data_IF_802538911613
#
_entry.id   IF_802538911613
#
_cell.length_a   1.000
_cell.length_b   1.000
_cell.length_c   1.000
_cell.angle_alpha   90.00
_cell.angle_beta   90.00
_cell.angle_gamma   90.00
#
_symmetry.space_group_name_H-M   'P 1'
#
loop_
_entity.id
_entity.type
_entity.pdbx_description
1 polymer ?
#
# COMPACT_ATOMS: atom_id res chain seq x y z
N UNK A 1 -12.12 11.03 -30.43
CA UNK A 1 -11.21 10.21 -29.53
C UNK A 1 -11.50 9.13 -29.10
N UNK A 2 -10.80 7.98 -28.44
CA UNK A 2 -11.20 6.64 -28.49
C UNK A 2 -10.29 6.29 -27.31
N UNK A 3 -10.87 5.49 -26.30
CA UNK A 3 -9.62 4.64 -25.30
C UNK A 3 -9.72 3.38 -25.37
N UNK A 4 -8.32 2.66 -25.19
CA UNK A 4 -8.32 1.46 -24.89
C UNK A 4 -7.81 1.08 -23.57
N UNK A 5 -8.05 0.20 -23.21
CA UNK A 5 -7.94 -0.65 -21.90
C UNK A 5 -6.82 -1.94 -22.18
N UNK A 6 -5.89 -2.40 -21.82
CA UNK A 6 -5.25 -3.47 -22.32
C UNK A 6 -4.85 -4.10 -21.24
N UNK A 7 -5.00 -5.48 -20.95
CA UNK A 7 -4.53 -6.41 -20.08
C UNK A 7 -3.68 -7.57 -20.49
N UNK A 8 -2.81 -7.64 -19.46
CA UNK A 8 -1.56 -8.68 -19.66
C UNK A 8 -1.03 -8.95 -21.11
N UNK A 9 -1.12 -7.64 -21.85
CA UNK A 9 -0.77 -7.26 -23.37
C UNK A 9 -1.77 -7.53 -24.10
N UNK A 10 -2.96 -7.90 -24.06
CA UNK A 10 -4.10 -7.89 -24.72
C UNK A 10 -5.20 -6.59 -24.64
N UNK A 11 -6.06 -6.24 -25.58
CA UNK A 11 -7.16 -5.31 -25.84
C UNK A 11 -8.17 -6.72 -24.88
N UNK A 12 -8.31 -5.64 -23.63
CA UNK A 12 -9.71 -5.91 -22.51
C UNK A 12 -10.85 -4.81 -23.16
N UNK A 13 -10.75 -3.26 -23.24
CA UNK A 13 -12.21 -2.89 -23.58
C UNK A 13 -11.63 -1.78 -24.34
N UNK A 14 -12.74 -1.07 -25.02
CA UNK A 14 -12.76 0.25 -25.43
C UNK A 14 -13.92 1.19 -25.92
N UNK A 15 -13.46 2.13 -24.68
CA UNK A 15 -14.39 3.22 -24.42
C UNK A 15 -14.21 4.69 -25.40
N UNK A 16 -15.37 5.11 -25.61
CA UNK A 16 -15.85 6.67 -25.94
C UNK A 16 -15.97 7.59 -25.21
N UNK A 17 -15.72 8.55 -25.31
CA UNK A 17 -16.17 9.99 -24.11
C UNK A 17 -17.56 9.90 -24.41
N UNK A 18 -18.61 9.84 -23.02
CA UNK A 18 -19.99 9.87 -23.17
C UNK A 18 -20.81 11.00 -23.37
N UNK A 19 -20.37 12.26 -23.36
CA UNK A 19 -20.70 13.86 -23.86
C UNK A 19 -19.32 14.38 -24.19
N UNK A 20 -19.83 15.44 -25.00
CA UNK A 20 -18.67 16.48 -25.15
C UNK A 20 -20.19 17.83 -24.82
N UNK A 21 -19.30 18.78 -23.49
CA UNK A 21 -18.18 19.60 -24.36
C UNK A 21 -17.09 18.86 -22.58
N UNK A 22 -17.90 17.88 -21.38
CA UNK A 22 -16.91 18.22 -19.91
C UNK A 22 -16.30 17.20 -19.67
N UNK A 23 -15.72 16.19 -20.17
CA UNK A 23 -14.76 15.03 -20.18
C UNK A 23 -13.99 14.61 -21.20
N UNK A 24 -12.56 14.92 -21.15
CA UNK A 24 -11.99 14.38 -21.53
C UNK A 24 -11.17 12.97 -21.25
N UNK A 25 -11.96 12.09 -20.84
CA UNK A 25 -11.41 10.71 -19.73
C UNK A 25 -12.49 9.51 -20.02
N UNK A 26 -12.22 8.55 -19.87
CA UNK A 26 -13.26 7.50 -19.92
C UNK A 26 -12.62 6.35 -18.18
N UNK A 27 -13.97 5.76 -17.79
CA UNK A 27 -14.15 4.66 -17.03
C UNK A 27 -14.17 3.39 -17.99
N UNK A 28 -13.13 2.62 -17.16
CA UNK A 28 -13.24 0.95 -17.30
C UNK A 28 -13.19 0.57 -16.01
N UNK A 29 -14.85 0.18 -15.82
CA UNK A 29 -15.33 -0.68 -14.54
C UNK A 29 -14.85 -2.23 -14.46
N UNK A 30 -13.97 -2.33 -13.38
CA UNK A 30 -13.92 -3.81 -13.44
C UNK A 30 -14.97 -4.24 -12.33
N UNK A 31 -15.95 -5.44 -12.81
CA UNK A 31 -17.00 -5.26 -11.69
C UNK A 31 -17.18 -5.74 -10.61
N UNK A 32 -15.85 -7.01 -10.68
CA UNK A 32 -15.62 -7.79 -9.66
C UNK A 32 -13.71 -8.47 -9.62
N UNK A 33 -13.39 -7.84 -8.51
CA UNK A 33 -11.50 -7.77 -8.49
C UNK A 33 -11.45 -9.58 -7.91
N UNK A 34 -11.35 -10.45 -8.88
CA UNK A 34 -11.12 -11.95 -8.78
C UNK A 34 -9.40 -11.82 -9.06
N UNK A 35 -8.84 -13.22 -8.90
CA UNK A 35 -7.81 -13.82 -9.65
C UNK A 35 -7.58 -14.09 -10.87
N UNK A 36 -8.77 -13.69 -11.75
CA UNK A 36 -8.60 -13.68 -13.19
C UNK A 36 -8.60 -12.43 -14.02
N UNK A 37 -8.99 -11.28 -13.26
CA UNK A 37 -8.27 -9.79 -13.37
C UNK A 37 -7.54 -9.25 -12.46
N UNK A 38 -6.72 -10.13 -11.88
CA UNK A 38 -5.43 -9.49 -11.31
C UNK A 38 -4.38 -9.80 -12.46
N UNK A 39 -3.61 -8.65 -12.52
CA UNK A 39 -2.41 -8.40 -12.98
C UNK A 39 -2.23 -6.79 -13.86
N UNK A 40 -1.49 -6.85 -14.91
CA UNK A 40 -1.29 -5.67 -15.53
C UNK A 40 -2.25 -5.20 -16.14
N UNK A 41 -2.47 -4.20 -16.15
CA UNK A 41 -3.02 -2.86 -17.11
C UNK A 41 -2.36 -1.93 -17.76
N UNK A 42 -2.92 -1.50 -18.88
CA UNK A 42 -2.28 0.01 -19.60
C UNK A 42 -3.14 -0.04 -20.33
N UNK A 43 -3.17 1.38 -20.96
CA UNK A 43 -4.19 2.33 -21.46
C UNK A 43 -3.48 3.01 -22.90
N UNK A 44 -4.26 3.07 -23.94
CA UNK A 44 -3.39 4.10 -24.91
C UNK A 44 -4.87 4.84 -25.62
N UNK A 45 -4.62 5.60 -25.91
CA UNK A 45 -6.18 6.43 -26.79
C UNK A 45 -5.39 6.74 -28.23
N UNK A 46 -6.64 7.37 -29.31
CA UNK A 46 -6.57 7.81 -30.25
C UNK A 46 -6.93 8.89 -30.72
N UNK A 47 -5.93 10.10 -31.16
CA UNK A 47 -7.00 11.21 -31.42
C UNK A 47 -6.87 11.26 -32.91
N UNK A 48 -7.46 11.27 -34.19
CA UNK A 48 -7.70 11.41 -35.10
C UNK A 48 -7.25 9.69 -35.49
N UNK A 49 -6.28 9.74 -36.61
CA UNK A 49 -5.82 8.65 -37.33
C UNK A 49 -4.71 7.78 -36.56
N UNK A 50 -3.98 8.38 -35.28
CA UNK A 50 -3.11 8.04 -34.68
C UNK A 50 -3.14 7.55 -33.28
N UNK A 51 -2.52 6.57 -32.95
CA UNK A 51 -2.84 5.79 -31.21
C UNK A 51 -1.84 6.86 -30.56
N UNK A 52 -1.56 6.95 -29.60
CA UNK A 52 -0.76 6.96 -28.63
C UNK A 52 0.31 5.90 -28.22
N UNK A 53 1.41 6.00 -27.85
CA UNK A 53 2.30 4.97 -26.48
C UNK A 53 0.73 4.31 -25.50
N UNK A 54 1.45 3.10 -24.91
CA UNK A 54 1.24 2.74 -23.85
C UNK A 54 1.47 3.46 -22.80
N UNK A 55 0.35 3.89 -22.02
CA UNK A 55 0.53 4.09 -20.48
C UNK A 55 2.26 3.69 -19.37
N UNK A 56 2.30 4.00 -18.99
CA UNK A 56 2.99 2.71 -17.34
C UNK A 56 1.87 2.01 -17.17
N UNK A 57 2.36 0.94 -16.75
CA UNK A 57 1.62 -0.46 -16.57
C UNK A 57 1.23 -0.06 -14.77
N UNK A 58 0.05 -0.19 -14.83
CA UNK A 58 -0.61 -0.07 -13.60
C UNK A 58 -0.98 -2.17 -12.82
N UNK A 59 0.03 -2.53 -11.79
CA UNK A 59 -0.53 -3.40 -11.65
C UNK A 59 -1.46 -3.54 -10.97
N UNK A 60 -3.02 -4.45 -10.60
CA UNK A 60 -3.82 -4.88 -9.99
C UNK A 60 -3.56 -5.43 -8.90
N UNK A 61 -3.61 -5.90 -7.71
CA UNK A 61 -3.73 -7.24 -7.09
C UNK A 61 -4.95 -7.21 -6.29
N UNK A 62 -4.93 -8.50 -6.07
CA UNK A 62 -5.92 -9.68 -5.33
C UNK A 62 -5.84 -9.90 -3.98
N UNK A 63 -6.21 -9.64 -2.80
CA UNK A 63 -6.37 -10.00 -1.63
C UNK A 63 -7.20 -10.72 -1.16
N UNK A 64 -7.02 -11.56 0.06
CA UNK A 64 -8.24 -11.95 0.73
C UNK A 64 -8.48 -13.61 0.33
N UNK A 65 -7.09 -14.29 -0.03
CA UNK A 65 -7.18 -15.22 -0.52
C UNK A 65 -6.56 -16.73 0.27
N UNK A 66 -6.82 -17.75 0.51
CA UNK A 66 -6.24 -18.85 0.90
C UNK A 66 -6.30 -18.35 2.37
N UNK A 67 -5.09 -18.35 2.66
CA UNK A 67 -4.43 -18.32 4.32
C UNK A 67 -4.53 -17.07 5.02
N UNK A 68 -4.33 -16.92 6.46
CA UNK A 68 -4.00 -15.79 6.75
C UNK A 68 -2.91 -15.70 7.50
N UNK A 69 -2.01 -14.77 7.40
CA UNK A 69 -0.50 -14.89 7.91
C UNK A 69 -0.57 -14.25 9.60
N UNK A 70 0.85 -14.15 10.13
CA UNK A 70 0.70 -14.06 11.33
C UNK A 70 1.54 -12.45 11.48
N UNK A 71 1.59 -11.57 12.03
CA UNK A 71 2.16 -9.89 11.83
C UNK A 71 2.73 -10.15 13.79
N UNK A 72 3.56 -9.87 13.51
CA UNK A 72 4.39 -9.31 15.00
C UNK A 72 5.49 -8.67 14.88
N UNK A 73 5.38 -7.65 16.08
CA UNK A 73 6.88 -6.66 16.01
C UNK A 73 7.69 -6.33 17.34
N UNK A 74 8.74 -6.68 16.92
CA UNK A 74 9.62 -6.86 17.80
C UNK A 74 10.84 -4.92 17.97
N UNK A 75 10.70 -4.37 18.92
CA UNK A 75 10.54 -5.55 20.65
C UNK A 75 9.07 -5.00 21.11
N UNK A 76 8.55 -4.12 20.49
CA UNK A 76 7.10 -3.57 21.02
C UNK A 76 6.42 -2.48 20.31
N UNK A 77 5.35 -2.75 19.89
CA UNK A 77 4.58 -1.90 19.13
C UNK A 77 4.51 -0.35 19.97
N UNK A 78 4.83 -0.21 20.99
CA UNK A 78 4.88 1.62 21.71
C UNK A 78 6.69 1.77 21.77
N UNK A 79 7.46 2.47 20.93
CA UNK A 79 8.55 2.87 21.27
C UNK A 79 8.50 4.47 20.98
N UNK A 80 9.80 4.89 21.59
CA UNK A 80 10.07 6.20 21.35
C UNK A 80 10.75 6.93 20.24
N UNK A 81 10.86 7.98 19.27
CA UNK A 81 11.22 8.39 18.14
C UNK A 81 12.90 7.91 18.39
N UNK A 82 13.58 7.51 17.33
CA UNK A 82 15.04 6.92 17.36
C UNK A 82 15.33 5.45 17.93
N UNK A 83 14.14 4.99 18.21
CA UNK A 83 14.16 3.28 18.28
C UNK A 83 14.36 2.71 16.82
N UNK A 84 14.40 1.62 16.70
CA UNK A 84 14.44 0.63 15.45
C UNK A 84 13.20 -0.39 15.94
N UNK A 85 12.82 -0.67 14.80
CA UNK A 85 11.16 -1.44 14.97
C UNK A 85 11.57 -3.05 14.27
N UNK A 86 10.89 -3.93 14.37
CA UNK A 86 11.09 -4.90 13.21
C UNK A 86 9.37 -5.15 13.14
N UNK A 87 8.97 -5.62 11.80
CA UNK A 87 7.58 -6.56 11.47
C UNK A 87 8.12 -7.73 10.83
N UNK A 88 7.64 -8.75 11.86
CA UNK A 88 7.83 -10.10 11.13
C UNK A 88 6.59 -10.75 10.69
N UNK A 89 6.24 -10.59 9.15
CA UNK A 89 5.40 -11.50 8.75
C UNK A 89 5.60 -13.17 8.90
N UNK A 90 4.32 -13.91 9.00
CA UNK A 90 4.58 -15.46 8.95
C UNK A 90 4.07 -15.99 8.42
N UNK A 91 3.80 -16.50 7.16
CA UNK A 91 3.02 -17.47 6.42
C UNK A 91 3.80 -18.77 5.66
N UNK A 92 3.68 -20.16 6.57
CA UNK A 92 3.87 -21.32 5.83
C UNK A 92 3.82 -21.50 4.85
N UNK A 93 2.49 -21.15 3.73
CA UNK A 93 2.32 -21.23 2.34
C UNK A 93 2.11 -20.47 1.31
N UNK A 94 3.10 -19.35 1.92
CA UNK A 94 3.60 -18.20 1.00
C UNK A 94 4.58 -18.83 0.08
N UNK A 95 4.70 -17.83 -1.58
CA UNK A 95 5.85 -18.31 -2.39
C UNK A 95 7.09 -17.54 -2.57
N UNK A 96 7.08 -17.44 -0.71
CA UNK A 96 8.60 -16.39 -0.69
C UNK A 96 9.12 -15.18 -0.62
N UNK A 97 7.52 -14.52 -0.90
CA UNK A 97 7.21 -13.35 -1.32
C UNK A 97 6.51 -12.62 -0.04
N UNK A 98 6.69 -12.22 0.09
CA UNK A 98 6.01 -11.24 1.65
C UNK A 98 5.49 -9.20 1.86
N UNK A 99 4.19 -8.76 1.61
CA UNK A 99 4.56 -7.67 1.65
C UNK A 99 3.84 -6.92 3.35
N UNK A 100 3.93 -5.50 3.71
CA UNK A 100 3.75 -5.03 4.60
C UNK A 100 3.29 -3.75 3.85
N UNK A 101 2.19 -3.18 4.23
CA UNK A 101 1.48 -1.91 3.94
C UNK A 101 0.60 -1.50 5.68
N UNK A 102 1.10 0.08 5.52
CA UNK A 102 0.04 1.19 6.47
C UNK A 102 -0.92 1.30 6.01
N UNK A 103 -1.96 1.39 6.98
CA UNK A 103 -3.06 1.64 6.47
C UNK A 103 -2.92 3.47 6.47
N UNK A 104 -3.94 3.71 5.31
CA UNK A 104 -4.42 5.32 5.67
C UNK A 104 -3.81 6.41 4.55
N UNK A 105 -2.28 5.56 4.46
CA UNK A 105 -1.77 6.02 3.30
C UNK A 105 -1.61 5.85 1.68
N UNK A 106 -1.43 6.50 1.02
CA UNK A 106 -1.06 5.62 -0.90
C UNK A 106 0.33 5.23 -0.53
N UNK A 107 0.54 4.21 0.56
CA UNK A 107 1.93 4.15 0.78
C UNK A 107 2.30 2.70 -0.15
N UNK A 108 3.55 3.17 -1.12
CA UNK A 108 3.65 1.30 -1.65
C UNK A 108 3.77 0.50 -0.62
N UNK A 109 3.32 -0.93 -1.40
CA UNK A 109 3.84 -1.98 -0.29
C UNK A 109 4.92 -2.11 -0.02
N UNK A 110 5.84 -2.25 1.15
CA UNK A 110 7.53 -2.98 1.26
C UNK A 110 7.22 -4.57 0.77
N UNK A 111 7.96 -4.79 0.09
CA UNK A 111 8.16 -6.08 -0.24
C UNK A 111 9.71 -6.69 0.38
N UNK A 112 9.75 -7.81 1.00
CA UNK A 112 10.55 -8.93 1.29
C UNK A 112 10.58 -10.37 0.73
N UNK A 113 11.73 -10.90 0.45
CA UNK A 113 11.82 -12.07 0.14
C UNK A 113 11.98 -12.94 1.74
N UNK A 114 11.47 -14.46 1.54
CA UNK A 114 11.67 -15.32 3.00
C UNK A 114 11.11 -16.56 2.42
N UNK A 115 10.69 -17.36 3.43
CA UNK A 115 10.15 -19.01 2.98
C UNK A 115 9.06 -19.13 3.55
N UNK A 116 8.94 -18.98 5.28
CA UNK A 116 8.21 -19.11 5.73
C UNK A 116 7.63 -17.64 6.61
N UNK A 117 8.77 -16.89 6.53
CA UNK A 117 8.32 -15.63 7.26
C UNK A 117 9.57 -14.46 6.42
N UNK A 118 8.98 -13.29 6.74
CA UNK A 118 10.11 -12.14 6.49
C UNK A 118 10.02 -11.15 7.04
N UNK A 119 11.28 -10.55 7.36
CA UNK A 119 11.51 -9.35 8.10
C UNK A 119 11.23 -7.90 7.59
N UNK A 120 10.68 -7.16 8.12
CA UNK A 120 10.25 -5.81 7.39
C UNK A 120 11.11 -4.82 8.70
N UNK A 121 12.64 -4.53 8.50
CA UNK A 121 12.76 -3.68 9.29
C UNK A 121 12.24 -2.12 9.47
N UNK A 122 12.26 -1.13 10.05
CA UNK A 122 11.63 0.02 9.86
C UNK A 122 12.86 0.69 11.50
N UNK A 123 13.29 1.76 10.66
CA UNK A 123 14.61 2.47 11.69
C UNK A 123 15.21 3.75 10.70
N UNK A 124 16.11 4.32 11.86
CA UNK A 124 15.27 4.75 13.01
C UNK A 124 13.92 5.36 12.64
N UNK A 125 12.73 4.91 13.53
CA UNK A 125 11.81 5.37 13.65
C UNK A 125 11.25 7.10 13.59
N UNK A 126 9.96 7.65 13.11
CA UNK A 126 9.93 8.82 13.64
C UNK A 126 8.15 8.86 13.82
N UNK A 127 7.62 9.91 14.02
CA UNK A 127 6.28 10.31 14.18
C UNK A 127 5.95 9.61 13.05
N UNK A 128 6.29 9.99 11.66
CA UNK A 128 5.78 9.21 10.56
C UNK A 128 5.45 8.36 10.60
N UNK A 129 6.06 7.11 11.04
CA UNK A 129 6.01 5.79 11.39
C UNK A 129 5.04 5.60 11.98
N UNK A 130 4.29 6.13 12.61
CA UNK A 130 2.94 5.86 13.44
C UNK A 130 1.76 5.54 12.61
N UNK A 131 1.22 4.54 13.18
CA UNK A 131 0.21 3.69 12.24
C UNK A 131 -0.01 2.40 12.48
N UNK A 132 -1.60 1.75 11.60
CA UNK A 132 -1.75 0.39 11.51
C UNK A 132 -1.39 -0.30 10.40
N UNK A 133 -0.49 -1.29 10.60
CA UNK A 133 -0.17 -2.24 9.55
C UNK A 133 -0.09 -3.44 9.49
N UNK A 134 -0.48 -4.13 8.36
CA UNK A 134 -0.98 -5.31 7.62
C UNK A 134 -0.07 -6.03 7.10
N UNK A 135 -0.15 -7.53 7.15
CA UNK A 135 1.14 -7.88 5.90
C UNK A 135 0.59 -9.19 5.29
N UNK A 136 1.38 -9.19 4.15
CA UNK A 136 0.59 -10.27 3.12
C UNK A 136 1.41 -11.81 2.98
N UNK A 137 1.37 -12.59 2.67
CA UNK A 137 2.17 -13.29 1.99
C UNK A 137 1.64 -13.57 0.36
N UNK A 138 2.57 -13.63 -0.48
CA UNK A 138 2.06 -13.85 -2.03
C UNK A 138 1.89 -15.44 -2.15
N UNK A 139 0.29 -16.00 -3.27
CA UNK A 139 0.99 -16.81 -3.52
C UNK A 139 0.85 -16.86 -5.30
N UNK A 140 1.09 -15.79 -6.39
CA UNK A 140 1.82 -15.62 -7.38
C UNK A 140 1.79 -13.91 -7.38
N UNK A 141 2.04 -13.24 -8.68
CA UNK A 141 2.64 -11.67 -8.95
C UNK A 141 1.36 -10.96 -8.10
N UNK A 142 0.03 -11.61 -8.55
CA UNK A 142 -1.08 -10.61 -8.57
C UNK A 142 -2.34 -11.30 -7.29
N UNK A 143 -1.94 -11.99 -6.65
CA UNK A 143 -2.42 -12.73 -5.69
C UNK A 143 -1.91 -12.89 -4.45
N UNK A 144 -2.68 -12.17 -3.29
CA UNK A 144 -2.29 -12.32 -1.65
C UNK A 144 -3.02 -13.08 -0.91
N UNK A 145 -2.48 -13.31 0.10
CA UNK A 145 -3.19 -13.81 1.33
C UNK A 145 -4.67 -13.11 2.19
N UNK A 146 -5.07 -13.52 2.65
CA UNK A 146 -5.95 -12.88 3.71
C UNK A 146 -4.67 -11.40 4.16
N UNK A 147 -5.85 -10.35 4.74
CA UNK A 147 -4.54 -9.59 5.78
C UNK A 147 -4.22 -10.30 6.74
N UNK A 148 -3.09 -9.97 7.51
CA UNK A 148 -3.08 -10.59 8.93
C UNK A 148 -3.79 -9.60 10.09
N UNK A 149 -3.84 -10.02 10.97
CA UNK A 149 -4.76 -9.39 12.33
C UNK A 149 -3.67 -7.74 12.29
N UNK A 150 -4.57 -6.38 12.55
CA UNK A 150 -3.46 -4.72 12.35
C UNK A 150 -2.69 -5.18 13.97
N UNK A 151 -1.24 -4.31 13.48
CA UNK A 151 -0.89 -4.34 14.34
C UNK A 151 0.02 -2.62 14.86
N UNK A 152 -0.92 -1.56 15.59
CA UNK A 152 -0.87 -0.38 15.31
C UNK A 152 0.61 -0.03 15.81
N UNK A 153 1.31 0.67 15.41
CA UNK A 153 2.90 1.22 15.94
C UNK A 153 2.34 2.13 16.46
N UNK A 154 3.09 2.67 17.87
CA UNK A 154 2.64 4.30 18.29
C UNK A 154 4.24 4.41 18.76
N UNK A 155 4.62 5.87 18.36
CA UNK A 155 5.80 6.06 18.52
C UNK A 155 6.18 7.69 18.93
N UNK A 156 6.20 7.56 20.06
CA UNK A 156 6.18 9.27 21.31
C UNK A 156 7.37 9.45 21.21
N UNK A 157 7.06 10.64 20.71
CA UNK A 157 8.33 12.03 20.55
C UNK A 157 8.92 12.63 22.05
N UNK A 158 9.77 12.96 21.72
CA UNK A 158 10.66 13.38 23.20
C UNK A 158 9.97 14.39 23.70
N UNK A 159 8.88 15.10 23.06
CA UNK A 159 8.25 16.41 23.78
C UNK A 159 6.46 16.00 24.36
N UNK A 160 6.58 14.37 24.19
CA UNK A 160 5.44 13.41 24.88
C UNK A 160 5.34 12.99 26.11
N UNK A 161 7.04 12.89 26.04
CA UNK A 161 6.97 12.16 27.69
C UNK A 161 7.53 13.72 28.84
N UNK A 162 7.64 14.89 28.12
CA UNK A 162 7.82 16.11 28.91
C UNK A 162 6.30 16.37 29.27
N UNK A 163 5.50 16.49 28.28
CA UNK A 163 4.07 17.04 28.83
C UNK A 163 3.76 15.61 29.81
N UNK A 164 3.59 13.82 30.06
CA UNK A 164 3.42 13.15 30.59
C UNK A 164 4.18 13.39 32.11
N UNK A 165 4.96 14.11 32.12
CA UNK A 165 5.40 13.80 33.74
C UNK A 165 5.16 15.34 34.13
N UNK A 166 5.32 16.52 33.41
CA UNK A 166 4.81 17.70 34.10
C UNK A 166 3.30 18.13 34.50
N UNK A 167 2.32 17.66 34.02
CA UNK A 167 1.03 17.79 34.44
C UNK A 167 1.03 18.98 33.85
N UNK A 168 0.10 19.02 32.98
CA UNK A 168 -0.81 20.70 32.34
C UNK A 168 0.30 21.49 32.16
N UNK A 169 0.15 21.93 30.87
CA UNK A 169 -0.47 23.27 29.74
C UNK A 169 0.23 23.71 28.84
N UNK A 170 -0.70 23.37 27.61
CA UNK A 170 -0.41 23.60 26.54
C UNK A 170 0.54 24.88 25.83
N UNK A 171 2.13 24.96 25.12
CA UNK A 171 2.96 26.04 24.98
C UNK A 171 2.64 25.51 23.20
N UNK A 172 1.64 25.58 22.67
CA UNK A 172 1.81 26.22 21.36
C UNK A 172 2.15 27.60 21.25
N UNK A 173 3.37 27.94 21.15
CA UNK A 173 3.60 29.57 20.39
C UNK A 173 5.09 30.00 21.30
N UNK A 174 5.86 29.18 20.76
CA UNK A 174 7.09 29.78 20.29
C UNK A 174 7.59 28.96 19.46
N UNK A 175 7.68 29.80 18.14
CA UNK A 175 8.63 30.19 17.08
C UNK A 175 8.05 30.84 16.67
N UNK A 176 7.38 31.67 16.04
CA UNK A 176 7.18 33.32 15.17
C UNK A 176 8.22 34.33 16.04
N UNK A 177 9.30 34.82 15.96
CA UNK A 177 10.06 36.32 15.87
C UNK A 177 11.43 35.96 16.01
N UNK A 178 12.24 35.51 14.92
CA UNK A 178 13.03 36.66 14.50
C UNK A 178 12.97 38.21 14.45
#
# INVERSE_FOLDING_TARGET
MEYQLHFEGGLSALERPKSRPVMNWVKFPIPAMTSHTAGQYRCSYRSGELWSELSDPLELVVTGLYDTPTLSVEPRSEVTSGENVTFRCQLATATSTFFLLKAGQSSRPQLRYGNLWAEFHLGPVTPAHRGTYRCFGSYNNHAWSFPSKPVKLLVKDYWDSYELTTGTQSQKDIIQNI
#
